data_IF_629889658555
#
_entry.id   IF_629889658555
#
_cell.length_a   1.000
_cell.length_b   1.000
_cell.length_c   1.000
_cell.angle_alpha   90.00
_cell.angle_beta   90.00
_cell.angle_gamma   90.00
#
_symmetry.space_group_name_H-M   'P 1'
#
loop_
_entity.id
_entity.type
_entity.pdbx_description
1 polymer ?
#
# COMPACT_ATOMS: atom_id res chain seq x y z
N UNK A 1 15.07 -34.08 62.22
CA UNK A 1 13.83 -32.93 62.31
C UNK A 1 13.65 -31.58 61.76
N UNK A 2 13.31 -31.23 60.41
CA UNK A 2 13.11 -30.10 60.51
C UNK A 2 12.63 -30.06 58.40
N UNK A 3 11.68 -29.80 58.56
CA UNK A 3 10.72 -29.62 57.80
C UNK A 3 10.74 -28.38 56.52
N UNK A 4 10.39 -28.74 55.54
CA UNK A 4 9.87 -28.31 54.28
C UNK A 4 10.08 -26.40 53.74
N UNK A 5 10.52 -26.01 52.43
CA UNK A 5 10.33 -25.10 51.98
C UNK A 5 9.71 -25.67 50.20
N UNK A 6 8.51 -25.97 49.54
CA UNK A 6 8.27 -26.32 48.22
C UNK A 6 7.92 -24.62 48.30
N UNK A 7 8.62 -24.07 47.43
CA UNK A 7 8.52 -22.62 46.86
C UNK A 7 6.87 -23.02 45.65
N UNK A 8 5.76 -22.94 46.42
CA UNK A 8 4.61 -22.64 44.94
C UNK A 8 5.23 -21.12 44.06
N UNK A 9 4.80 -21.63 42.59
CA UNK A 9 5.46 -20.65 41.82
C UNK A 9 4.10 -19.41 41.37
N UNK A 10 4.31 -18.50 42.13
CA UNK A 10 3.60 -17.06 41.72
C UNK A 10 2.85 -17.13 40.67
N UNK A 11 1.62 -17.31 39.80
CA UNK A 11 1.38 -17.19 38.71
C UNK A 11 1.39 -15.56 38.21
N UNK A 12 2.15 -15.66 37.55
CA UNK A 12 2.27 -13.71 36.43
C UNK A 12 1.03 -13.64 36.16
N UNK A 13 0.13 -12.58 36.47
CA UNK A 13 -1.26 -12.25 36.16
C UNK A 13 -1.22 -11.68 34.44
N UNK A 14 -1.76 -11.99 32.83
CA UNK A 14 -1.56 -11.45 32.12
C UNK A 14 -1.80 -10.36 31.82
N UNK A 15 -0.42 -9.48 31.06
CA UNK A 15 -0.51 -8.01 30.75
C UNK A 15 -1.13 -7.58 30.23
N UNK A 16 -2.44 -6.76 30.41
CA UNK A 16 -3.24 -6.10 29.29
C UNK A 16 -2.81 -5.54 28.64
N UNK A 17 -2.84 -6.37 26.98
CA UNK A 17 -2.96 -5.99 25.60
C UNK A 17 -3.42 -4.65 25.38
N UNK A 18 -2.46 -3.27 25.12
CA UNK A 18 -2.85 -2.24 24.87
C UNK A 18 -3.83 -2.05 23.54
N UNK A 19 -4.86 -2.42 23.65
CA UNK A 19 -5.58 -1.86 22.25
C UNK A 19 -5.26 -0.86 21.57
N UNK A 20 -4.79 -0.77 20.14
CA UNK A 20 -4.32 0.12 19.11
C UNK A 20 -5.63 0.99 19.01
N UNK A 21 -5.81 2.07 19.39
CA UNK A 21 -6.88 2.98 19.25
C UNK A 21 -7.41 3.23 17.98
N UNK A 22 -8.51 3.08 17.29
CA UNK A 22 -9.03 3.01 16.44
C UNK A 22 -8.64 4.82 15.50
N UNK A 23 -7.99 4.57 14.69
CA UNK A 23 -7.70 6.31 13.86
C UNK A 23 -9.01 7.03 13.54
N UNK A 24 -9.49 7.91 14.14
CA UNK A 24 -10.96 8.51 13.87
C UNK A 24 -10.49 9.04 12.79
N UNK A 25 -11.96 8.81 11.69
CA UNK A 25 -12.27 9.06 10.51
C UNK A 25 -12.45 10.77 10.27
N UNK A 26 -12.02 11.60 10.80
CA UNK A 26 -12.25 13.18 11.14
C UNK A 26 -11.42 13.66 10.14
N UNK A 27 -11.53 13.14 8.53
CA UNK A 27 -10.99 13.77 7.42
C UNK A 27 -9.73 14.24 7.27
N UNK A 28 -9.01 13.91 8.22
CA UNK A 28 -7.46 14.60 8.33
C UNK A 28 -6.71 13.41 8.36
N UNK A 29 -7.02 12.35 8.34
CA UNK A 29 -6.65 11.37 7.43
C UNK A 29 -5.27 11.60 6.15
N UNK A 30 -6.00 12.59 5.63
CA UNK A 30 -5.05 12.42 4.38
C UNK A 30 -4.39 14.09 4.31
N UNK A 31 -4.68 15.22 5.17
CA UNK A 31 -3.74 16.68 5.40
C UNK A 31 -2.75 16.10 6.30
N UNK A 32 -2.69 15.23 7.35
CA UNK A 32 -1.26 15.02 7.80
C UNK A 32 -0.34 13.59 7.12
N UNK A 33 0.98 14.22 6.60
CA UNK A 33 1.85 14.01 5.61
C UNK A 33 2.51 13.02 6.56
N UNK A 34 3.21 14.23 7.29
CA UNK A 34 4.62 13.39 8.28
C UNK A 34 4.23 12.19 9.36
N UNK A 35 5.00 11.29 9.24
CA UNK A 35 4.71 10.14 9.69
C UNK A 35 3.08 9.53 9.27
N UNK A 36 2.42 9.50 7.88
CA UNK A 36 1.00 9.32 7.92
C UNK A 36 1.41 7.61 7.44
N UNK A 37 0.25 7.09 7.73
CA UNK A 37 0.48 5.10 7.01
C UNK A 37 0.59 5.12 5.52
N UNK A 38 0.16 6.40 5.20
CA UNK A 38 0.39 5.81 3.31
C UNK A 38 1.80 6.54 3.05
N UNK A 39 2.39 7.59 3.59
CA UNK A 39 3.95 7.92 3.63
C UNK A 39 4.76 6.82 3.92
N UNK A 40 4.40 6.25 5.31
CA UNK A 40 5.35 5.16 5.58
C UNK A 40 5.61 3.81 4.94
N UNK A 41 3.66 3.64 4.54
CA UNK A 41 3.86 2.67 3.01
C UNK A 41 4.47 2.60 1.52
N UNK A 42 4.70 4.34 1.33
CA UNK A 42 5.24 4.50 -0.03
C UNK A 42 6.85 4.50 0.51
N UNK A 43 7.65 4.61 1.87
CA UNK A 43 8.68 4.78 2.04
C UNK A 43 9.57 3.32 1.84
N UNK A 44 8.52 2.28 2.81
CA UNK A 44 8.95 0.82 2.87
C UNK A 44 8.95 0.36 1.50
N UNK A 45 8.14 0.62 0.45
CA UNK A 45 7.93 0.39 -0.72
C UNK A 45 6.19 -1.09 -0.71
N UNK A 46 6.04 -0.72 0.49
CA UNK A 46 4.28 -2.06 0.50
C UNK A 46 3.58 -1.46 -0.43
N UNK A 47 3.51 -0.46 -0.49
CA UNK A 47 2.69 0.34 -1.92
C UNK A 47 3.77 0.66 -2.98
N UNK A 48 3.51 0.33 -3.65
CA UNK A 48 4.38 0.75 -5.04
C UNK A 48 3.55 1.34 -6.16
N UNK A 49 3.93 2.26 -6.66
CA UNK A 49 2.99 3.46 -7.80
C UNK A 49 3.69 2.85 -9.05
N UNK A 50 2.45 2.17 -9.91
CA UNK A 50 2.66 1.86 -11.62
C UNK A 50 3.34 4.12 -12.11
N UNK A 51 4.31 3.46 -12.89
CA UNK A 51 4.32 5.04 -13.74
C UNK A 51 3.16 5.13 -14.68
N UNK A 52 2.81 6.12 -15.28
CA UNK A 52 2.02 6.38 -16.12
C UNK A 52 2.82 5.62 -17.57
N UNK A 53 3.92 5.70 -18.12
CA UNK A 53 4.83 5.55 -19.48
C UNK A 53 4.49 4.07 -18.99
N UNK A 54 4.46 2.76 -18.14
CA UNK A 54 3.69 1.81 -18.45
C UNK A 54 2.82 1.44 -19.05
N UNK A 55 1.59 2.59 -18.79
CA UNK A 55 0.26 2.11 -19.38
C UNK A 55 0.48 2.20 -20.78
N UNK A 56 1.06 3.67 -20.61
CA UNK A 56 1.15 3.92 -22.11
C UNK A 56 2.12 3.14 -23.12
N UNK A 57 2.98 2.40 -22.77
CA UNK A 57 3.79 1.30 -23.53
C UNK A 57 2.62 -0.35 -23.35
N UNK A 58 1.94 -0.49 -22.96
CA UNK A 58 0.86 -1.70 -22.90
C UNK A 58 -0.15 -1.43 -23.82
N UNK A 59 -0.61 0.05 -23.86
CA UNK A 59 -1.48 0.02 -25.15
C UNK A 59 -0.86 0.36 -26.33
N UNK A 60 0.01 1.27 -26.92
CA UNK A 60 0.73 0.78 -27.89
C UNK A 60 1.13 -0.26 -28.40
N UNK A 61 1.59 -1.42 -27.53
CA UNK A 61 1.80 -2.56 -27.60
C UNK A 61 0.86 -3.59 -28.06
N UNK A 62 -0.46 -3.45 -27.63
CA UNK A 62 -1.92 -4.10 -27.67
C UNK A 62 -2.10 -4.94 -26.59
N UNK A 63 -0.99 -4.86 -25.14
CA UNK A 63 -1.64 -6.10 -24.67
C UNK A 63 -2.22 -5.56 -23.54
N UNK A 64 -2.59 -6.37 -22.06
CA UNK A 64 -3.30 -5.88 -21.22
C UNK A 64 -1.30 -5.33 -20.33
N UNK A 65 -1.92 -4.82 -19.31
CA UNK A 65 -0.88 -4.64 -18.29
C UNK A 65 -0.93 -5.69 -17.39
N UNK A 66 0.32 -6.10 -16.94
CA UNK A 66 0.20 -7.13 -16.14
C UNK A 66 0.18 -7.23 -14.46
N UNK A 67 0.65 -8.30 -13.60
CA UNK A 67 -0.11 -8.21 -12.30
C UNK A 67 1.44 -7.12 -11.94
N UNK A 68 1.02 -6.31 -10.60
CA UNK A 68 2.01 -5.28 -10.10
C UNK A 68 3.71 -6.05 -9.45
N UNK A 69 3.18 -7.72 -9.08
CA UNK A 69 4.31 -8.34 -8.73
C UNK A 69 5.48 -8.50 -9.48
N UNK A 70 4.69 -8.68 -10.81
CA UNK A 70 5.80 -9.01 -11.79
C UNK A 70 6.21 -7.64 -12.74
N UNK A 71 6.31 -6.58 -12.27
CA UNK A 71 6.21 -5.53 -12.83
C UNK A 71 7.86 -5.14 -12.74
N UNK A 72 8.59 -4.73 -13.82
CA UNK A 72 10.26 -4.60 -13.73
C UNK A 72 10.14 -3.24 -12.99
N UNK A 73 11.12 -2.91 -11.91
CA UNK A 73 11.74 -1.59 -11.21
C UNK A 73 11.34 -0.23 -12.26
N UNK A 74 11.83 -0.83 -13.64
CA UNK A 74 11.45 0.55 -14.28
C UNK A 74 10.29 1.04 -14.95
N UNK A 75 9.41 0.11 -14.53
CA UNK A 75 8.07 0.50 -14.32
C UNK A 75 7.40 0.85 -13.23
N UNK A 76 7.90 1.01 -11.89
CA UNK A 76 7.39 1.66 -10.60
C UNK A 76 8.26 2.74 -10.30
N UNK A 77 7.62 3.14 -9.21
CA UNK A 77 8.30 4.31 -8.69
C UNK A 77 9.36 4.07 -7.64
N UNK A 78 10.56 4.54 -7.57
CA UNK A 78 11.30 4.26 -6.56
C UNK A 78 10.95 5.02 -4.98
N UNK A 79 10.85 3.72 -4.12
CA UNK A 79 10.13 3.58 -2.89
C UNK A 79 10.50 5.40 -2.35
N UNK A 80 11.73 6.04 -2.08
CA UNK A 80 12.04 7.06 -1.55
C UNK A 80 11.34 8.84 -2.65
N UNK A 81 11.56 8.15 -3.89
CA UNK A 81 10.83 9.42 -4.75
C UNK A 81 9.54 9.60 -4.84
N UNK A 82 8.77 7.99 -4.67
CA UNK A 82 7.31 8.25 -4.23
C UNK A 82 7.12 9.13 -3.17
N UNK A 83 7.73 8.48 -2.00
CA UNK A 83 7.44 9.09 -0.85
C UNK A 83 7.73 10.77 -0.81
N UNK A 84 8.72 11.39 -1.41
CA UNK A 84 9.05 12.66 -1.47
C UNK A 84 7.81 13.48 -2.50
N UNK A 85 7.53 12.93 -3.52
CA UNK A 85 6.35 13.48 -4.48
C UNK A 85 5.18 13.11 -3.59
N UNK A 86 5.06 12.62 -2.63
CA UNK A 86 3.58 12.80 -1.99
C UNK A 86 3.68 13.64 -0.88
N UNK A 87 5.24 13.76 -0.60
CA UNK A 87 5.32 14.80 0.21
C UNK A 87 5.33 16.64 -0.29
N UNK A 88 5.51 16.34 -1.46
CA UNK A 88 5.47 17.77 -2.21
C UNK A 88 3.65 17.69 -2.37
N UNK A 89 3.67 16.91 -3.25
CA UNK A 89 2.27 17.56 -3.84
C UNK A 89 0.68 16.52 -3.87
N UNK A 90 0.77 16.11 -2.51
CA UNK A 90 -0.01 15.28 -1.86
C UNK A 90 -1.11 14.62 -2.66
N UNK A 91 -2.44 14.95 -2.54
CA UNK A 91 -3.09 13.77 -3.62
C UNK A 91 -2.95 13.74 -5.08
N UNK A 92 -2.57 15.37 -5.89
CA UNK A 92 -2.79 15.45 -7.10
C UNK A 92 -1.05 14.65 -7.50
N UNK A 93 -0.42 14.13 -6.42
CA UNK A 93 0.96 13.68 -6.99
C UNK A 93 0.37 12.39 -7.85
N UNK A 94 -0.97 11.39 -7.27
CA UNK A 94 -0.99 10.11 -7.80
C UNK A 94 -2.21 9.84 -7.87
N UNK A 95 -3.02 8.96 -8.63
CA UNK A 95 -4.23 8.53 -8.92
C UNK A 95 -4.41 6.71 -8.20
N UNK A 96 -5.34 6.41 -7.18
CA UNK A 96 -5.68 5.39 -6.80
C UNK A 96 -7.01 5.08 -7.41
N UNK A 97 -6.82 3.93 -8.02
CA UNK A 97 -8.29 3.45 -9.14
C UNK A 97 -8.57 1.94 -8.59
N UNK A 98 -10.05 2.23 -8.26
CA UNK A 98 -10.96 0.39 -8.31
C UNK A 98 -11.96 0.50 -9.03
N UNK A 99 -12.02 -0.92 -9.41
CA UNK A 99 -12.85 -1.68 -10.42
C UNK A 99 -13.12 -2.95 -10.62
N UNK A 100 -14.15 -3.21 -10.85
CA UNK A 100 -14.61 -4.57 -10.66
C UNK A 100 -13.57 -5.53 -11.80
N UNK A 101 -13.14 -6.59 -11.68
CA UNK A 101 -12.50 -7.19 -12.70
C UNK A 101 -13.47 -7.50 -14.13
N UNK A 102 -13.69 -7.43 -14.95
CA UNK A 102 -14.25 -7.25 -16.62
C UNK A 102 -14.36 -8.67 -17.18
N UNK A 103 -13.43 -9.80 -16.53
CA UNK A 103 -12.81 -11.21 -17.13
C UNK A 103 -12.31 -11.57 -16.05
N UNK A 104 -12.39 -13.17 -16.41
CA UNK A 104 -11.76 -14.13 -15.03
C UNK A 104 -10.27 -14.22 -15.58
N UNK A 105 -9.90 -14.14 -16.16
CA UNK A 105 -8.03 -14.21 -16.83
C UNK A 105 -7.55 -12.62 -16.28
N UNK A 106 -8.34 -11.41 -16.57
CA UNK A 106 -7.44 -10.14 -16.04
C UNK A 106 -8.77 -9.51 -15.93
N UNK A 107 -8.10 -8.21 -14.98
CA UNK A 107 -9.11 -7.12 -15.13
C UNK A 107 -9.77 -6.26 -16.22
N UNK A 108 -9.07 -6.26 -17.21
CA UNK A 108 -8.72 -5.39 -18.25
C UNK A 108 -8.90 -5.99 -19.48
N UNK A 109 -9.56 -7.11 -19.83
CA UNK A 109 -8.90 -7.66 -20.95
C UNK A 109 -8.73 -7.29 -22.65
N UNK A 110 -10.04 -6.56 -22.60
CA UNK A 110 -10.01 -5.93 -23.87
C UNK A 110 -9.66 -4.39 -23.83
N UNK A 111 -8.90 -4.15 -23.09
CA UNK A 111 -8.29 -2.93 -23.09
C UNK A 111 -9.19 -1.57 -22.99
N UNK A 112 -10.12 -1.93 -22.50
CA UNK A 112 -11.09 -0.30 -22.44
C UNK A 112 -10.87 0.13 -21.33
N UNK A 113 -9.97 -0.16 -19.88
CA UNK A 113 -9.99 1.08 -19.13
C UNK A 113 -8.27 1.34 -19.13
N UNK A 114 -7.35 0.73 -19.88
CA UNK A 114 -6.04 0.86 -20.05
C UNK A 114 -5.73 2.07 -21.17
N UNK A 115 -7.07 1.88 -22.25
CA UNK A 115 -6.76 3.01 -23.12
C UNK A 115 -7.30 4.38 -22.49
N UNK A 116 -7.69 4.84 -21.45
CA UNK A 116 -7.91 5.50 -20.19
C UNK A 116 -6.91 6.03 -19.43
N UNK A 117 -6.20 4.75 -18.93
CA UNK A 117 -5.15 4.83 -18.15
C UNK A 117 -3.94 5.63 -18.81
N UNK A 118 -3.73 5.17 -19.51
CA UNK A 118 -2.46 5.32 -20.52
C UNK A 118 -2.34 7.19 -20.94
N UNK A 119 -3.78 7.70 -20.59
CA UNK A 119 -3.96 8.82 -20.39
C UNK A 119 -3.81 10.38 -19.39
N UNK A 120 -3.81 9.92 -18.61
CA UNK A 120 -3.78 10.54 -17.21
C UNK A 120 -2.44 10.84 -16.88
#
# INVERSE_FOLDING_TARGET
VTEANLRKPQATAPKKVKVRAKPSLDGKAFTEVEGSPLLLALQRGSIRLVRGQYFERCLAEGRPFGLRQEMSDADLWPPEKAARMWTTYRSVFFLAMSYSWLGRSHPDPDLWHLKRFARI
#
